data_IF_931600552778
#
_entry.id   IF_931600552778
#
_cell.length_a   1.000
_cell.length_b   1.000
_cell.length_c   1.000
_cell.angle_alpha   90.00
_cell.angle_beta   90.00
_cell.angle_gamma   90.00
#
_symmetry.space_group_name_H-M   'P 1'
#
loop_
_entity.id
_entity.type
_entity.pdbx_description
1 polymer ?
#
# COMPACT_ATOMS: atom_id res chain seq x y z
N UNK A 1 14.51 -7.13 23.44
CA UNK A 1 13.64 -7.85 22.15
C UNK A 1 13.79 -7.72 20.59
N UNK A 2 14.51 -8.17 19.59
CA UNK A 2 14.85 -7.21 18.49
C UNK A 2 13.59 -6.93 18.02
N UNK A 3 13.66 -5.32 17.70
CA UNK A 3 12.06 -4.95 17.40
C UNK A 3 12.01 -5.56 15.68
N UNK A 4 12.74 -5.85 15.05
CA UNK A 4 13.11 -6.47 13.67
C UNK A 4 12.38 -7.79 13.52
N UNK A 5 12.15 -8.72 14.96
CA UNK A 5 11.79 -9.71 14.80
C UNK A 5 9.94 -9.43 15.51
N UNK A 6 10.15 -8.43 16.39
CA UNK A 6 8.50 -8.71 16.27
C UNK A 6 8.12 -7.92 15.06
N UNK A 7 8.07 -7.10 14.43
CA UNK A 7 7.60 -6.50 13.10
C UNK A 7 7.72 -7.04 12.12
N UNK A 8 8.28 -8.87 12.29
CA UNK A 8 8.67 -9.89 11.65
C UNK A 8 7.05 -10.83 11.73
N UNK A 9 6.92 -10.97 12.86
CA UNK A 9 5.71 -11.64 13.55
C UNK A 9 4.86 -10.72 13.67
N UNK A 10 4.48 -9.70 13.16
CA UNK A 10 3.41 -9.12 13.35
C UNK A 10 2.96 -8.89 12.15
N UNK A 11 3.71 -9.08 10.67
CA UNK A 11 3.61 -9.12 9.41
C UNK A 11 3.36 -10.16 9.08
N UNK A 12 3.81 -11.24 10.05
CA UNK A 12 3.11 -12.44 9.40
C UNK A 12 1.93 -13.13 9.75
N UNK A 13 1.22 -12.14 10.94
CA UNK A 13 -0.11 -12.26 11.16
C UNK A 13 -1.00 -11.73 9.51
N UNK A 14 -0.65 -10.37 9.57
CA UNK A 14 -1.18 -9.44 8.23
C UNK A 14 -1.05 -10.06 6.93
N UNK A 15 0.20 -10.97 6.66
CA UNK A 15 0.40 -11.96 5.63
C UNK A 15 -1.21 -12.93 5.64
N UNK A 16 -1.05 -13.57 6.75
CA UNK A 16 -2.31 -14.61 6.21
C UNK A 16 -3.63 -14.14 6.04
N UNK A 17 -3.33 -12.76 7.46
CA UNK A 17 -5.07 -12.45 7.00
C UNK A 17 -5.80 -11.58 5.12
N UNK A 18 -4.03 -11.50 4.82
CA UNK A 18 -4.57 -11.13 3.28
C UNK A 18 -4.34 -11.92 2.28
N UNK A 19 -4.00 -12.59 2.84
CA UNK A 19 -3.88 -14.42 1.47
C UNK A 19 -5.38 -14.58 1.78
N UNK A 20 -5.92 -14.65 2.66
CA UNK A 20 -7.42 -14.87 2.94
C UNK A 20 -8.21 -13.94 2.31
N UNK A 21 -8.24 -12.60 2.41
CA UNK A 21 -9.45 -11.45 2.00
C UNK A 21 -8.90 -11.78 0.32
N UNK A 22 -7.70 -12.12 0.12
CA UNK A 22 -7.38 -12.32 -1.66
C UNK A 22 -7.90 -13.76 -2.23
N UNK A 23 -7.72 -14.29 -1.76
CA UNK A 23 -8.73 -16.16 -1.70
C UNK A 23 -10.03 -15.98 -1.96
N UNK A 24 -10.49 -14.92 -1.28
CA UNK A 24 -11.96 -14.42 -1.01
C UNK A 24 -12.81 -13.47 -2.30
N UNK A 25 -11.82 -12.93 -2.66
CA UNK A 25 -11.66 -12.03 -4.06
C UNK A 25 -11.02 -12.96 -5.37
N UNK A 26 -10.43 -13.43 -5.18
CA UNK A 26 -10.64 -14.90 -6.40
C UNK A 26 -11.21 -15.86 -6.46
N UNK A 27 -11.81 -16.66 -5.24
CA UNK A 27 -13.16 -17.07 -5.66
C UNK A 27 -13.88 -16.51 -6.23
N UNK A 28 -14.99 -15.00 -5.85
CA UNK A 28 -15.47 -14.73 -6.39
C UNK A 28 -15.55 -13.90 -7.50
N UNK A 29 -14.47 -13.61 -7.92
CA UNK A 29 -14.18 -13.36 -9.71
C UNK A 29 -14.05 -14.70 -10.30
N UNK A 30 -13.52 -15.64 -10.22
CA UNK A 30 -14.08 -16.78 -10.70
C UNK A 30 -15.45 -17.09 -11.28
N UNK A 31 -16.15 -16.97 -9.96
CA UNK A 31 -17.60 -17.17 -10.21
C UNK A 31 -18.17 -16.15 -10.99
N UNK A 32 -18.05 -14.81 -10.62
CA UNK A 32 -18.81 -13.98 -11.81
C UNK A 32 -18.27 -13.54 -12.97
N UNK A 33 -16.91 -13.47 -13.12
CA UNK A 33 -15.95 -13.25 -13.94
C UNK A 33 -16.25 -11.86 -14.81
N UNK A 34 -16.72 -10.68 -13.69
CA UNK A 34 -16.83 -9.32 -13.97
C UNK A 34 -15.79 -8.53 -13.67
N UNK A 35 -15.33 -7.54 -14.71
CA UNK A 35 -13.93 -6.69 -14.57
C UNK A 35 -13.91 -5.48 -13.59
N UNK A 36 -14.60 -5.42 -12.47
CA UNK A 36 -14.95 -4.90 -11.27
C UNK A 36 -14.09 -5.85 -10.49
N UNK A 37 -14.41 -6.89 -10.35
CA UNK A 37 -14.03 -7.97 -9.55
C UNK A 37 -12.42 -8.72 -9.99
N UNK A 38 -11.94 -8.52 -11.06
CA UNK A 38 -11.11 -8.72 -11.82
C UNK A 38 -10.01 -7.02 -10.96
N UNK A 39 -10.23 -5.99 -11.16
CA UNK A 39 -9.55 -5.08 -10.78
C UNK A 39 -9.39 -5.21 -9.04
N UNK A 40 -10.63 -5.18 -8.49
CA UNK A 40 -10.29 -5.50 -6.95
C UNK A 40 -8.91 -6.62 -6.67
N UNK A 41 -9.31 -7.77 -7.63
CA UNK A 41 -8.29 -8.61 -7.26
C UNK A 41 -6.47 -8.18 -7.56
N UNK A 42 -6.62 -6.85 -8.29
CA UNK A 42 -5.77 -7.09 -8.83
C UNK A 42 -4.39 -5.94 -7.78
N UNK A 43 -5.69 -5.05 -7.44
CA UNK A 43 -5.32 -4.22 -6.32
C UNK A 43 -4.91 -5.31 -5.24
N UNK A 44 -5.53 -5.96 -4.55
CA UNK A 44 -5.52 -6.93 -3.21
C UNK A 44 -3.85 -7.43 -3.89
N UNK A 45 -3.86 -7.96 -4.47
CA UNK A 45 -2.57 -8.89 -5.16
C UNK A 45 -1.85 -7.78 -4.77
N UNK A 46 -1.40 -7.04 -5.79
CA UNK A 46 -0.24 -5.83 -5.37
C UNK A 46 -0.29 -5.63 -4.06
N UNK A 47 -1.49 -5.31 -3.40
CA UNK A 47 -1.57 -4.81 -1.39
C UNK A 47 -0.58 -5.83 -0.90
N UNK A 48 -1.20 -7.25 -1.29
CA UNK A 48 -0.11 -8.55 -0.65
C UNK A 48 0.64 -8.91 -0.62
N UNK A 49 1.45 -8.40 -2.56
CA UNK A 49 2.74 -8.42 -2.66
C UNK A 49 3.37 -7.50 -1.86
N UNK A 50 3.03 -6.50 -1.55
CA UNK A 50 3.67 -5.16 -1.10
C UNK A 50 4.16 -6.04 0.66
N UNK A 51 3.25 -6.40 1.18
CA UNK A 51 3.74 -7.26 2.51
C UNK A 51 4.42 -7.95 2.41
N UNK A 52 4.13 -8.45 1.69
CA UNK A 52 5.22 -10.12 1.53
C UNK A 52 6.61 -9.26 0.92
N UNK A 53 6.96 -8.34 0.46
CA UNK A 53 8.23 -7.75 0.15
C UNK A 53 8.53 -6.88 1.05
N UNK A 54 7.97 -6.33 2.32
CA UNK A 54 7.77 -5.89 3.20
C UNK A 54 8.42 -6.73 4.69
N UNK A 55 7.75 -7.80 4.53
CA UNK A 55 7.79 -8.83 5.42
C UNK A 55 9.51 -9.22 4.89
N UNK A 56 9.33 -10.18 3.83
CA UNK A 56 11.16 -10.35 3.23
C UNK A 56 12.23 -9.72 3.62
N UNK A 57 12.22 -8.47 3.32
CA UNK A 57 12.77 -7.38 4.20
C UNK A 57 13.25 -7.67 5.58
N UNK A 58 12.41 -7.89 6.83
CA UNK A 58 12.50 -8.55 8.03
C UNK A 58 13.27 -9.98 7.92
N UNK A 59 12.96 -10.81 7.01
CA UNK A 59 13.47 -11.99 7.14
C UNK A 59 15.39 -11.54 6.81
N UNK A 60 15.59 -10.73 5.84
CA UNK A 60 16.81 -10.85 4.61
C UNK A 60 17.63 -9.91 5.99
N UNK A 61 16.92 -8.98 6.83
CA UNK A 61 18.18 -8.43 8.23
C UNK A 61 17.89 -9.25 9.10
N UNK A 62 17.30 -10.18 9.26
CA UNK A 62 17.35 -11.44 10.69
C UNK A 62 18.06 -12.30 10.18
N UNK A 63 18.40 -12.78 8.83
CA UNK A 63 18.80 -14.08 8.53
C UNK A 63 20.56 -13.35 7.35
N UNK A 64 20.97 -12.28 7.49
CA UNK A 64 22.52 -11.98 6.79
C UNK A 64 22.80 -10.69 7.39
N UNK A 65 24.01 -10.21 6.94
CA UNK A 65 24.31 -9.29 7.53
C UNK A 65 24.12 -8.35 6.63
N UNK A 66 22.82 -7.85 5.82
CA UNK A 66 22.11 -6.88 5.48
C UNK A 66 21.26 -5.88 6.39
N UNK A 67 21.96 -4.35 7.13
CA UNK A 67 20.94 -3.96 7.63
C UNK A 67 19.92 -2.75 6.95
N UNK A 68 19.33 -2.14 7.75
CA UNK A 68 18.21 -1.23 6.84
C UNK A 68 18.72 0.40 6.60
N UNK A 69 18.45 1.12 5.83
CA UNK A 69 19.55 2.60 5.11
C UNK A 69 20.00 3.21 6.40
N UNK A 70 19.23 2.95 7.42
CA UNK A 70 19.72 4.13 8.47
C UNK A 70 20.60 3.53 9.35
N UNK A 71 21.11 2.31 9.26
CA UNK A 71 22.39 2.06 10.01
C UNK A 71 23.52 1.36 9.08
N UNK A 72 23.34 1.34 7.89
CA UNK A 72 24.80 1.90 6.76
C UNK A 72 24.74 3.23 6.79
N UNK A 73 25.67 4.12 6.95
CA UNK A 73 25.88 5.43 6.66
C UNK A 73 27.40 4.93 5.28
N UNK A 74 27.35 4.18 4.53
CA UNK A 74 27.93 3.94 3.63
C UNK A 74 27.53 4.01 2.21
N UNK A 75 27.40 5.32 1.52
CA UNK A 75 27.08 5.53 0.15
C UNK A 75 27.39 4.67 -0.77
N UNK A 76 28.79 4.24 -0.73
CA UNK A 76 29.66 4.00 -1.77
C UNK A 76 29.22 2.63 -2.76
N UNK A 77 28.44 1.83 -2.21
CA UNK A 77 28.46 0.97 -2.40
C UNK A 77 27.39 0.65 -3.02
N UNK A 78 26.47 1.33 -4.14
CA UNK A 78 25.52 0.93 -5.25
C UNK A 78 25.91 -0.28 -5.99
N UNK A 79 25.53 -1.37 -5.65
CA UNK A 79 25.53 -2.44 -6.67
C UNK A 79 24.76 -2.33 -8.15
N UNK A 80 25.89 -2.17 -8.73
CA UNK A 80 25.66 -2.30 -10.21
C UNK A 80 25.63 -4.08 -10.11
N UNK A 81 25.37 -5.04 -9.97
CA UNK A 81 25.27 -6.12 -10.17
C UNK A 81 23.75 -6.67 -10.25
N UNK A 82 23.00 -6.97 -10.84
CA UNK A 82 21.40 -7.09 -10.58
C UNK A 82 20.84 -7.55 -9.20
N UNK A 83 21.57 -9.11 -9.06
CA UNK A 83 21.31 -9.33 -7.74
C UNK A 83 20.86 -8.83 -6.47
N UNK A 84 22.04 -8.28 -5.76
CA UNK A 84 22.36 -7.06 -4.40
C UNK A 84 21.70 -5.50 -4.75
N UNK A 85 21.51 -5.02 -6.20
CA UNK A 85 20.67 -4.13 -6.51
C UNK A 85 18.92 -4.23 -5.94
N UNK A 86 18.33 -5.97 -6.66
CA UNK A 86 17.79 -5.66 -6.22
C UNK A 86 17.28 -5.88 -4.63
N UNK A 87 18.23 -7.02 -3.97
CA UNK A 87 18.11 -7.10 -2.59
C UNK A 87 18.59 -5.47 -1.56
N UNK A 88 18.86 -5.21 -1.53
CA UNK A 88 18.96 -3.36 -1.45
C UNK A 88 17.57 -2.45 -1.12
N UNK A 89 17.06 -2.78 -2.46
CA UNK A 89 15.80 -2.48 -2.68
C UNK A 89 14.57 -2.53 -2.09
N UNK A 90 14.69 -4.52 -1.93
CA UNK A 90 13.20 -4.78 -1.04
C UNK A 90 13.83 -4.45 0.35
N UNK A 91 14.95 -5.14 1.08
CA UNK A 91 15.50 -4.43 2.14
C UNK A 91 14.47 -2.82 2.72
N UNK A 92 15.13 -1.89 2.01
CA UNK A 92 14.76 -0.62 2.10
C UNK A 92 13.65 -0.21 1.42
N UNK A 93 12.46 -1.14 1.50
CA UNK A 93 10.72 -1.22 1.26
C UNK A 93 10.74 -0.36 -0.10
N UNK A 94 12.23 -0.19 -0.81
CA UNK A 94 11.36 0.27 -2.08
C UNK A 94 10.81 -0.64 -3.38
N UNK A 95 10.88 -2.05 -3.06
CA UNK A 95 9.83 -2.86 -4.29
C UNK A 95 8.43 -2.72 -3.49
N UNK A 96 8.29 -2.82 -2.12
CA UNK A 96 7.06 -2.35 -1.41
C UNK A 96 6.58 -1.53 -1.69
N UNK A 97 6.90 -0.19 -1.57
CA UNK A 97 6.16 0.73 -2.06
C UNK A 97 5.86 1.06 -3.26
N UNK A 98 7.18 0.24 -4.37
CA UNK A 98 6.45 0.55 -6.03
C UNK A 98 5.21 -0.58 -6.06
N UNK A 99 4.88 -1.36 -5.47
CA UNK A 99 3.63 -2.34 -5.51
C UNK A 99 2.38 -1.54 -4.98
N UNK A 100 2.71 -0.97 -3.69
CA UNK A 100 1.47 0.09 -3.67
C UNK A 100 1.38 1.46 -4.68
N UNK A 101 2.43 1.56 -5.18
CA UNK A 101 1.91 2.77 -6.62
C UNK A 101 0.86 1.93 -7.77
N UNK A 102 1.23 0.63 -7.90
CA UNK A 102 0.98 -0.10 -8.82
C UNK A 102 -1.17 -0.39 -8.46
N UNK A 103 -0.77 -0.71 -6.75
CA UNK A 103 -2.58 -0.74 -6.57
C UNK A 103 -2.83 0.57 -6.28
N UNK A 104 -2.50 1.52 -6.29
CA UNK A 104 -2.96 3.08 -6.22
C UNK A 104 -3.65 3.50 -8.03
N UNK A 105 -3.13 3.01 -8.62
CA UNK A 105 -3.42 3.14 -10.39
C UNK A 105 -4.56 2.46 -10.55
N UNK A 106 -4.19 1.53 -10.32
CA UNK A 106 -5.47 0.37 -10.23
C UNK A 106 -7.11 0.65 -9.80
N UNK A 107 -6.56 1.33 -8.32
CA UNK A 107 -7.78 1.31 -7.33
C UNK A 107 -8.14 2.66 -8.31
N UNK A 108 -7.67 3.68 -8.84
CA UNK A 108 -8.21 5.04 -9.71
C UNK A 108 -9.31 4.71 -10.92
N UNK A 109 -8.07 3.19 -11.55
CA UNK A 109 -9.40 2.63 -13.09
C UNK A 109 -10.66 2.23 -12.30
N UNK A 110 -10.23 1.76 -11.30
CA UNK A 110 -11.61 1.02 -10.33
C UNK A 110 -12.69 1.86 -10.03
N UNK A 111 -12.37 3.26 -9.62
CA UNK A 111 -12.70 4.45 -8.95
C UNK A 111 -13.75 5.05 -10.18
N UNK A 112 -13.00 5.10 -10.97
CA UNK A 112 -14.08 5.50 -12.28
C UNK A 112 -15.08 4.29 -12.96
N UNK A 113 -14.58 3.49 -12.84
CA UNK A 113 -15.80 2.17 -13.47
C UNK A 113 -16.82 2.03 -12.27
N UNK A 114 -16.66 2.17 -10.84
CA UNK A 114 -17.67 2.19 -9.81
C UNK A 114 -18.44 3.25 -10.04
N UNK A 115 -18.19 4.17 -9.87
CA UNK A 115 -18.74 5.82 -9.99
C UNK A 115 -19.31 6.71 -11.33
N UNK A 116 -19.03 6.01 -12.37
CA UNK A 116 -19.31 5.97 -13.78
C UNK A 116 -18.94 7.63 -13.94
N UNK A 117 -18.36 8.36 -13.05
CA UNK A 117 -17.42 9.11 -13.60
C UNK A 117 -16.45 9.67 -14.67
N UNK A 118 -16.71 10.09 -15.49
CA UNK A 118 -16.14 10.09 -17.03
C UNK A 118 -14.84 10.91 -16.87
N UNK A 119 -13.88 9.71 -17.15
CA UNK A 119 -12.53 10.16 -17.28
C UNK A 119 -12.34 12.09 -17.93
N UNK A 120 -12.45 12.68 -17.06
CA UNK A 120 -11.42 14.04 -17.15
C UNK A 120 -10.11 13.97 -17.62
N UNK A 121 -10.08 14.20 -19.12
CA UNK A 121 -8.83 13.96 -19.81
C UNK A 121 -7.81 14.37 -19.16
N UNK A 122 -7.41 15.81 -18.56
CA UNK A 122 -6.54 16.36 -17.52
C UNK A 122 -6.29 15.53 -16.74
N UNK A 123 -7.18 15.17 -15.69
CA UNK A 123 -7.22 14.48 -14.21
C UNK A 123 -6.76 12.77 -14.43
N UNK A 124 -6.60 12.55 -15.66
CA UNK A 124 -6.20 11.41 -16.07
C UNK A 124 -4.72 11.26 -16.39
N UNK A 125 -4.20 12.20 -17.61
CA UNK A 125 -2.67 12.29 -17.57
C UNK A 125 -2.53 12.64 -16.52
N UNK A 126 -2.61 13.63 -15.28
CA UNK A 126 -1.97 13.85 -14.08
C UNK A 126 -1.82 12.81 -13.14
N UNK A 127 -2.73 11.84 -13.09
CA UNK A 127 -2.72 10.67 -12.11
C UNK A 127 -1.81 9.66 -13.14
N UNK A 128 -1.83 9.36 -14.37
CA UNK A 128 -1.03 8.25 -14.91
C UNK A 128 0.72 9.01 -14.88
N UNK A 129 0.99 10.18 -15.00
CA UNK A 129 2.60 11.24 -14.92
C UNK A 129 2.50 11.13 -13.63
N UNK A 130 1.61 10.99 -12.79
CA UNK A 130 2.69 10.85 -11.45
C UNK A 130 2.54 9.58 -10.54
N UNK A 131 1.35 8.59 -11.11
CA UNK A 131 1.84 7.68 -11.34
C UNK A 131 3.39 6.66 -11.66
N UNK A 132 4.03 7.09 -12.76
CA UNK A 132 5.00 6.63 -13.96
C UNK A 132 6.03 7.82 -12.87
N UNK A 133 6.14 8.76 -12.54
CA UNK A 133 6.94 9.62 -11.54
C UNK A 133 7.54 8.82 -10.56
N UNK A 134 6.32 8.47 -9.50
CA UNK A 134 6.31 7.63 -8.77
C UNK A 134 6.56 6.01 -8.49
N UNK A 135 6.15 5.87 -9.61
CA UNK A 135 6.86 4.32 -9.83
C UNK A 135 8.51 4.23 -9.75
N UNK A 136 9.05 5.31 -11.03
CA UNK A 136 10.49 5.28 -11.70
C UNK A 136 11.36 5.83 -10.24
N UNK A 137 10.92 7.00 -9.37
CA UNK A 137 10.96 7.46 -8.05
C UNK A 137 11.28 5.92 -6.95
N UNK A 138 10.46 5.33 -7.00
CA UNK A 138 10.68 3.98 -5.70
C UNK A 138 11.92 3.38 -6.36
N UNK A 139 12.06 2.80 -7.78
CA UNK A 139 13.07 1.95 -8.03
C UNK A 139 14.08 2.38 -8.45
N UNK A 140 14.73 3.91 -9.07
CA UNK A 140 15.44 4.10 -9.76
C UNK A 140 16.36 5.16 -8.77
N UNK A 141 15.51 6.05 -8.05
CA UNK A 141 15.74 7.00 -7.60
C UNK A 141 16.52 6.65 -5.89
N UNK A 142 17.71 5.79 -5.81
CA UNK A 142 17.53 5.30 -4.65
C UNK A 142 18.89 5.75 -4.12
N UNK A 143 19.29 6.03 -3.00
CA UNK A 143 20.66 6.05 -2.64
C UNK A 143 20.58 5.48 -0.89
N UNK A 144 21.53 3.88 -1.08
CA UNK A 144 21.76 3.58 0.22
C UNK A 144 22.19 4.14 1.75
N UNK A 145 21.87 4.23 2.56
CA UNK A 145 22.37 4.95 3.79
C UNK A 145 21.46 6.49 3.72
N UNK A 146 20.55 6.77 2.78
CA UNK A 146 19.69 8.21 2.64
C UNK A 146 18.41 8.20 3.03
N UNK A 147 18.04 7.62 4.55
CA UNK A 147 16.64 7.83 4.70
C UNK A 147 15.84 9.31 4.42
N UNK A 148 16.10 10.32 4.42
CA UNK A 148 15.34 11.77 3.61
C UNK A 148 15.04 10.87 2.42
N UNK A 149 15.62 10.44 1.41
CA UNK A 149 15.33 9.83 0.43
C UNK A 149 13.80 8.81 0.78
N UNK A 150 14.13 8.00 1.58
CA UNK A 150 12.90 7.14 1.51
C UNK A 150 11.51 7.83 2.41
N UNK A 151 11.45 8.73 3.18
CA UNK A 151 10.69 9.49 3.14
C UNK A 151 10.27 10.34 2.25
N UNK A 152 10.86 10.81 1.06
CA UNK A 152 10.65 11.84 0.42
C UNK A 152 9.59 10.51 -0.42
N UNK A 153 10.18 9.28 -1.16
CA UNK A 153 9.48 8.35 -1.46
C UNK A 153 8.15 7.98 -0.82
N UNK A 154 8.33 7.52 0.48
CA UNK A 154 6.57 7.52 1.14
C UNK A 154 5.99 9.14 1.13
N UNK A 155 5.85 10.36 0.82
CA UNK A 155 5.75 11.69 0.71
C UNK A 155 5.07 11.43 -0.65
N UNK A 156 5.76 10.84 -1.91
CA UNK A 156 5.07 10.53 -2.81
C UNK A 156 4.28 9.77 -3.58
N UNK A 157 4.45 8.83 -2.49
CA UNK A 157 2.85 7.57 -2.86
C UNK A 157 2.24 7.89 -1.65
N UNK A 158 2.09 9.21 -0.56
CA UNK A 158 1.09 9.87 -0.02
C UNK A 158 0.22 10.45 -0.90
N UNK A 159 0.98 11.45 -1.11
CA UNK A 159 0.55 12.27 -2.10
C UNK A 159 -0.77 11.78 -3.34
N UNK A 160 -0.03 10.81 -3.75
CA UNK A 160 -0.33 9.83 -4.83
C UNK A 160 -2.19 9.32 -4.60
N UNK A 161 -1.71 8.71 -3.37
CA UNK A 161 -3.25 8.29 -2.46
C UNK A 161 -4.14 9.30 -2.20
N UNK A 162 -3.66 10.15 -1.75
CA UNK A 162 -4.61 11.28 -1.49
C UNK A 162 -4.94 11.90 -3.42
N UNK A 163 -4.82 12.25 -4.14
CA UNK A 163 -5.06 12.10 -5.24
C UNK A 163 -6.13 11.29 -5.58
N UNK A 164 -6.28 9.83 -5.29
CA UNK A 164 -7.04 8.80 -5.49
C UNK A 164 -7.93 8.59 -4.75
N UNK A 165 -7.96 8.08 -3.63
CA UNK A 165 -8.49 7.85 -1.90
C UNK A 165 -9.29 8.54 -1.26
N UNK A 166 -8.83 10.22 -1.41
CA UNK A 166 -9.53 11.00 -0.84
C UNK A 166 -10.92 11.13 -1.63
N UNK A 167 -10.92 11.53 -3.28
CA UNK A 167 -12.12 11.66 -4.12
C UNK A 167 -12.93 10.19 -3.92
N UNK A 168 -12.17 9.02 -3.77
CA UNK A 168 -12.84 7.61 -3.90
C UNK A 168 -13.69 8.27 -2.31
N UNK A 169 -13.24 8.25 -1.51
CA UNK A 169 -13.80 8.03 -0.18
C UNK A 169 -15.01 9.37 0.17
N UNK A 170 -14.71 10.55 -0.50
CA UNK A 170 -15.65 11.54 -0.69
C UNK A 170 -17.31 10.81 -1.37
N UNK A 171 -16.69 10.20 -2.64
CA UNK A 171 -18.18 9.31 -3.25
C UNK A 171 -18.74 8.62 -2.36
N UNK A 172 -17.74 7.29 -1.40
CA UNK A 172 -18.03 6.31 -1.06
C UNK A 172 -19.13 7.01 -0.19
N UNK A 173 -18.79 8.17 0.81
CA UNK A 173 -19.94 8.91 2.06
C UNK A 173 -20.97 9.49 1.44
N UNK A 174 -20.74 9.93 0.01
CA UNK A 174 -22.04 10.54 -0.95
C UNK A 174 -23.25 9.48 -1.25
N UNK A 175 -22.90 8.07 -1.47
CA UNK A 175 -23.28 7.00 -1.76
C UNK A 175 -23.58 6.56 -0.61
N UNK A 176 -23.12 6.59 0.03
CA UNK A 176 -23.75 5.90 1.97
C UNK A 176 -24.82 6.53 2.06
N UNK A 177 -25.23 8.12 1.81
CA UNK A 177 -25.84 8.89 1.96
C UNK A 177 -27.52 8.88 1.40
N UNK A 178 -26.77 8.19 0.24
CA UNK A 178 -27.94 8.45 -0.76
C UNK A 178 -28.63 7.41 -1.30
N UNK A 179 -27.91 5.59 -0.56
CA UNK A 179 -29.09 4.73 -0.22
C UNK A 179 -29.59 4.45 0.49
N UNK A 180 -30.55 4.21 -0.07
CA UNK A 180 -31.44 3.37 1.39
C UNK A 180 -31.71 2.24 1.57
N UNK A 181 -31.35 0.90 0.90
CA UNK A 181 -30.63 -0.16 1.08
C UNK A 181 -29.69 -0.25 2.18
N UNK A 182 -29.65 -1.05 3.92
CA UNK A 182 -29.24 -0.94 4.71
C UNK A 182 -27.44 -1.73 4.13
N UNK A 183 -27.43 -2.86 3.25
CA UNK A 183 -26.69 -3.72 2.98
C UNK A 183 -25.77 -3.00 2.12
N UNK A 184 -26.09 -1.80 0.54
CA UNK A 184 -24.93 -1.31 0.22
C UNK A 184 -24.66 0.27 0.72
N UNK A 185 -25.39 0.35 1.82
CA UNK A 185 -24.77 1.59 2.55
C UNK A 185 -23.93 1.02 3.47
N UNK A 186 -24.18 -0.18 4.54
CA UNK A 186 -22.62 -0.21 5.06
C UNK A 186 -21.82 -0.77 3.91
N UNK A 187 -21.84 -1.13 2.77
CA UNK A 187 -20.52 -1.24 1.49
C UNK A 187 -20.10 -0.13 1.48
N UNK A 188 -20.90 0.87 1.31
CA UNK A 188 -20.25 2.36 1.03
C UNK A 188 -19.19 2.70 1.88
N UNK A 189 -19.78 2.97 3.18
CA UNK A 189 -19.87 3.21 4.48
C UNK A 189 -18.28 2.47 4.81
N UNK A 190 -18.05 1.22 4.36
CA UNK A 190 -17.02 0.52 4.05
C UNK A 190 -15.37 0.63 3.72
N UNK A 191 -16.22 1.26 2.20
CA UNK A 191 -15.10 1.61 1.39
C UNK A 191 -14.50 2.84 1.87
N UNK A 192 -15.23 3.72 2.26
CA UNK A 192 -14.63 5.28 2.97
C UNK A 192 -13.70 4.76 3.92
N UNK A 193 -14.03 3.84 5.14
CA UNK A 193 -13.16 3.70 6.04
C UNK A 193 -11.59 2.84 5.52
N UNK A 194 -12.04 1.87 4.40
CA UNK A 194 -10.67 1.49 3.79
C UNK A 194 -9.93 2.35 3.63
N UNK A 195 -10.33 3.58 2.73
CA UNK A 195 -9.30 4.60 1.57
C UNK A 195 -9.43 5.44 3.21
N UNK A 196 -9.57 6.26 3.75
CA UNK A 196 -8.81 6.35 5.12
C UNK A 196 -8.26 5.83 5.84
N UNK A 197 -7.98 4.30 6.11
CA UNK A 197 -7.23 3.63 6.64
C UNK A 197 -5.97 3.22 5.35
N UNK A 198 -6.00 3.20 4.24
CA UNK A 198 -5.34 3.46 3.50
C UNK A 198 -3.83 4.39 3.49
N UNK A 199 -4.60 5.45 3.28
CA UNK A 199 -4.48 6.94 3.55
C UNK A 199 -3.46 6.75 4.92
N UNK A 200 -3.91 6.72 6.33
CA UNK A 200 -3.16 6.68 7.62
C UNK A 200 -1.92 5.40 7.57
N UNK A 201 -2.33 4.38 7.14
CA UNK A 201 -0.97 3.21 6.75
C UNK A 201 0.32 4.52 6.57
N UNK A 202 0.21 5.33 5.20
CA UNK A 202 1.10 6.13 4.60
C UNK A 202 1.62 7.23 5.70
N UNK A 203 0.49 8.01 6.18
CA UNK A 203 1.34 9.04 7.19
C UNK A 203 1.85 8.59 8.09
N UNK A 204 1.52 7.70 8.73
CA UNK A 204 2.23 6.66 9.91
C UNK A 204 3.37 6.36 9.53
N UNK A 205 3.82 5.56 8.26
CA UNK A 205 5.34 5.44 7.45
C UNK A 205 5.70 6.62 7.60
N UNK A 206 5.39 7.42 6.92
CA UNK A 206 6.26 9.02 6.92
C UNK A 206 6.30 9.82 8.27
N UNK A 207 5.77 9.46 9.34
CA UNK A 207 5.80 10.01 10.44
C UNK A 207 6.74 9.06 11.13
N UNK A 208 6.88 7.41 10.80
CA UNK A 208 7.93 6.71 11.62
C UNK A 208 9.46 7.41 10.89
N UNK A 209 9.47 7.18 9.06
CA UNK A 209 10.74 7.35 8.70
C UNK A 209 11.54 9.07 8.93
N UNK A 210 10.14 10.02 9.43
CA UNK A 210 10.64 11.38 9.59
C UNK A 210 11.45 11.09 11.32
N UNK A 211 10.51 10.36 12.13
CA UNK A 211 11.60 10.10 13.44
C UNK A 211 12.88 9.06 13.26
N UNK A 212 12.93 8.26 12.24
CA UNK A 212 14.37 7.99 12.15
C UNK A 212 15.48 9.06 11.79
N UNK A 213 15.08 9.50 10.94
CA UNK A 213 15.62 11.44 10.81
C UNK A 213 16.08 11.95 11.58
N UNK A 214 15.50 12.01 12.95
CA UNK A 214 15.68 12.81 14.07
C UNK A 214 16.66 11.38 14.73
N UNK A 215 16.76 10.64 14.59
CA UNK A 215 17.55 9.68 15.35
C UNK A 215 17.31 8.29 16.33
N UNK A 216 15.59 8.15 15.97
CA UNK A 216 15.09 6.77 15.93
C UNK A 216 15.77 5.55 15.37
N UNK A 217 15.70 4.31 16.25
CA UNK A 217 16.04 3.18 16.02
C UNK A 217 15.08 2.41 14.50
N UNK A 218 14.17 3.54 14.07
CA UNK A 218 13.04 2.71 13.55
C UNK A 218 12.06 1.89 14.35
N UNK A 219 10.88 1.20 13.54
CA UNK A 219 9.54 0.52 13.94
C UNK A 219 9.21 1.19 15.44
N UNK A 220 9.06 2.76 14.84
CA UNK A 220 8.15 2.93 16.37
C UNK A 220 6.98 2.74 16.64
N UNK A 221 6.07 3.33 17.40
CA UNK A 221 5.08 2.97 17.45
C UNK A 221 4.28 3.47 16.20
N UNK A 222 4.37 4.78 15.75
CA UNK A 222 3.65 4.60 14.68
C UNK A 222 3.80 3.72 13.05
N UNK A 223 4.82 2.55 12.91
CA UNK A 223 4.79 1.66 12.29
C UNK A 223 3.91 0.38 12.48
N UNK A 224 3.93 0.04 13.85
CA UNK A 224 2.91 -0.57 14.43
C UNK A 224 1.67 -0.33 14.07
N UNK A 225 0.88 1.16 14.00
CA UNK A 225 -0.11 1.56 13.88
C UNK A 225 -0.72 1.79 12.50
N UNK A 226 0.42 1.92 11.90
CA UNK A 226 0.52 1.91 9.76
C UNK A 226 -0.46 0.67 10.07
N UNK A 227 0.84 -0.19 10.11
CA UNK A 227 0.37 -1.55 10.17
C UNK A 227 -1.19 -2.00 10.75
N UNK A 228 -1.60 -1.79 11.74
CA UNK A 228 -3.15 -1.98 12.25
C UNK A 228 -4.35 -1.25 11.74
N UNK A 229 -3.79 -0.31 10.87
CA UNK A 229 -4.51 0.05 9.75
C UNK A 229 -4.98 -0.38 8.38
N UNK A 230 -3.70 -1.22 7.94
CA UNK A 230 -3.43 -2.24 6.80
C UNK A 230 -4.56 -3.02 7.29
N UNK A 231 -4.27 -3.67 8.54
CA UNK A 231 -5.84 -4.40 9.06
C UNK A 231 -7.23 -4.34 8.44
N UNK A 232 -7.24 -3.29 9.33
CA UNK A 232 -8.45 -2.37 9.27
C UNK A 232 -9.05 -2.30 7.78
N UNK A 233 -7.69 -1.56 7.13
CA UNK A 233 -8.18 -2.07 5.50
C UNK A 233 -8.50 -2.58 4.76
N UNK A 234 -8.45 -3.87 4.83
CA UNK A 234 -8.14 -4.84 4.06
C UNK A 234 -9.69 -5.72 4.80
N UNK A 235 -9.67 -5.46 6.18
CA UNK A 235 -11.30 -5.77 6.92
C UNK A 235 -12.52 -4.82 5.97
N UNK A 236 -12.43 -3.74 5.97
CA UNK A 236 -13.39 -3.34 5.88
C UNK A 236 -13.53 -3.38 4.53
N UNK A 237 -11.86 -3.01 3.50
CA UNK A 237 -12.33 -3.75 1.78
C UNK A 237 -13.13 -4.60 1.80
N UNK A 238 -12.72 -5.82 2.58
CA UNK A 238 -13.84 -7.22 2.56
C UNK A 238 -15.67 -6.98 2.22
N UNK A 239 -15.93 -6.22 3.37
CA UNK A 239 -16.90 -5.74 3.87
C UNK A 239 -17.70 -4.86 2.69
N UNK A 240 -16.60 -3.90 2.05
CA UNK A 240 -17.18 -3.07 0.99
C UNK A 240 -17.29 -3.89 0.04
N UNK A 241 -16.53 -4.63 -0.65
CA UNK A 241 -16.51 -4.81 -1.96
C UNK A 241 -17.18 -6.83 -1.81
N UNK A 242 -16.70 -7.83 -1.30
CA UNK A 242 -17.05 -8.99 -0.67
C UNK A 242 -18.01 -9.15 -0.56
N UNK A 243 -18.64 -8.94 0.91
CA UNK A 243 -19.82 -8.97 1.23
C UNK A 243 -21.21 -8.86 0.85
N UNK A 244 -21.40 -7.57 -0.01
CA UNK A 244 -22.64 -7.68 -0.60
C UNK A 244 -22.47 -8.37 -1.60
N UNK A 245 -24.54 -9.28 -1.55
CA UNK A 245 -24.21 -10.03 -2.85
C UNK A 245 -24.02 -9.44 -4.41
N UNK A 246 -24.10 -8.13 -4.25
CA UNK A 246 -25.08 -7.40 -5.46
C UNK A 246 -23.73 -6.78 -6.98
N UNK A 247 -22.17 -7.10 -6.36
CA UNK A 247 -21.39 -7.19 -7.67
C UNK A 247 -21.55 -8.45 -8.16
#
# INVERSE_FOLDING_TARGET
MNLVFVGFLFESFIIILATLVLILILKRYLIKKHRLTLYLFLIFLNLVLSVVFSWLSKILVLTTNIDYVYNEPNPAAQPNVPFPWLVTRIVDFRITVFFVAVAILISYILKVKVFGTDYVTSHKIIVYSFGAYTGIFCLFVYQRGNTLLDAINFLNVLVYMFMIYVPFMIRSIEAYKSVEEKTYRIAFFSLAIMSLSFILVFVFTLIDRITIIFGTEGFTPFYFAAWTFVIIGFLFAYLGYIRPKSA
#
